data_IF_218045249857
#
_entry.id   IF_218045249857
#
_cell.length_a   1.000
_cell.length_b   1.000
_cell.length_c   1.000
_cell.angle_alpha   90.00
_cell.angle_beta   90.00
_cell.angle_gamma   90.00
#
_symmetry.space_group_name_H-M   'P 1'
#
loop_
_entity.id
_entity.type
_entity.pdbx_description
1 polymer ?
#
# COMPACT_ATOMS: atom_id res chain seq x y z
N UNK A 1 -8.44 -7.81 13.32
CA UNK A 1 -8.54 -8.10 11.96
C UNK A 1 -7.82 -9.09 11.84
N UNK A 2 -6.70 -9.33 12.34
CA UNK A 2 -5.79 -10.59 12.11
C UNK A 2 -6.05 -12.11 11.96
N UNK A 3 -6.91 -12.72 13.30
CA UNK A 3 -7.48 -13.69 13.10
C UNK A 3 -8.77 -13.94 12.30
N UNK A 4 -9.45 -13.00 11.56
CA UNK A 4 -10.44 -12.74 10.24
C UNK A 4 -9.44 -13.32 9.20
N UNK A 5 -8.23 -12.58 8.80
CA UNK A 5 -7.37 -12.49 8.03
C UNK A 5 -6.43 -14.11 7.65
N UNK A 6 -6.20 -14.49 8.78
CA UNK A 6 -5.41 -15.29 8.83
C UNK A 6 -6.49 -17.12 8.60
N UNK A 7 -7.95 -16.63 9.78
CA UNK A 7 -8.89 -18.16 8.85
C UNK A 7 -9.28 -18.07 7.76
N UNK A 8 -8.83 -17.28 6.77
CA UNK A 8 -9.84 -16.88 5.53
C UNK A 8 -8.61 -16.99 4.29
N UNK A 9 -9.05 -17.05 2.90
CA UNK A 9 -8.35 -17.08 1.58
C UNK A 9 -7.39 -16.22 1.76
N UNK A 10 -7.75 -14.68 2.30
CA UNK A 10 -5.88 -13.58 2.71
C UNK A 10 -5.07 -14.39 3.34
N UNK A 11 -5.04 -15.59 3.74
CA UNK A 11 -3.60 -16.21 4.73
C UNK A 11 -2.80 -16.56 3.39
N UNK A 12 -3.30 -17.11 2.25
CA UNK A 12 -2.08 -17.00 1.16
C UNK A 12 -1.71 -15.83 0.10
N UNK A 13 -2.38 -15.05 0.53
CA UNK A 13 -1.72 -13.77 0.38
C UNK A 13 -0.41 -12.79 1.18
N UNK A 14 -0.25 -13.85 2.17
CA UNK A 14 0.40 -13.43 3.61
C UNK A 14 2.37 -13.49 3.54
N UNK A 15 2.81 -11.96 3.87
CA UNK A 15 4.28 -12.18 3.01
C UNK A 15 5.01 -11.59 3.96
N UNK A 16 6.40 -11.98 4.17
CA UNK A 16 7.00 -11.26 5.24
C UNK A 16 7.89 -10.05 4.58
N UNK A 17 7.86 -9.63 3.71
CA UNK A 17 8.27 -8.27 3.05
C UNK A 17 7.35 -7.64 1.97
N UNK A 18 7.40 -6.33 1.56
CA UNK A 18 6.83 -6.18 0.70
C UNK A 18 7.71 -5.64 -0.22
N UNK A 19 8.38 -5.78 -1.21
CA UNK A 19 9.47 -5.60 -2.12
C UNK A 19 9.40 -6.16 -3.84
N UNK A 20 9.55 -5.09 -4.47
CA UNK A 20 9.61 -5.85 -6.09
C UNK A 20 11.23 -4.85 -6.64
N UNK A 21 11.79 -5.65 -7.46
CA UNK A 21 12.53 -5.01 -7.78
C UNK A 21 14.07 -4.31 -6.84
N UNK A 22 14.15 -2.84 -7.47
CA UNK A 22 14.91 -2.06 -6.18
C UNK A 22 14.00 -0.91 -5.52
N UNK A 23 12.59 -1.28 -5.76
CA UNK A 23 11.72 -0.85 -4.48
C UNK A 23 11.38 -1.78 -3.20
N UNK A 24 11.20 -1.27 -2.18
CA UNK A 24 10.95 -1.41 -0.86
C UNK A 24 10.23 -1.07 0.12
N UNK A 25 9.35 -1.35 1.01
CA UNK A 25 9.29 -0.88 2.42
C UNK A 25 10.36 -1.73 3.24
N UNK A 26 10.54 -0.72 4.40
CA UNK A 26 11.21 -1.26 5.24
C UNK A 26 10.56 -1.57 6.63
N UNK A 27 10.89 -1.81 7.63
CA UNK A 27 9.78 -1.93 8.80
C UNK A 27 10.74 -1.35 9.87
N UNK A 28 10.56 -0.58 10.84
CA UNK A 28 11.15 -0.30 12.02
C UNK A 28 11.73 -1.16 12.89
N UNK A 29 12.79 -1.44 13.14
CA UNK A 29 13.16 -2.24 14.26
C UNK A 29 12.13 -2.71 15.69
N UNK A 30 11.50 -1.25 16.30
CA UNK A 30 10.62 -1.23 16.72
C UNK A 30 9.21 -2.00 16.88
N UNK A 31 9.27 -2.45 15.49
CA UNK A 31 7.85 -2.29 15.34
C UNK A 31 7.90 -4.14 15.24
N UNK A 32 7.07 -5.02 16.19
CA UNK A 32 7.41 -6.53 16.20
C UNK A 32 6.82 -7.07 15.16
N UNK A 33 7.51 -7.89 14.80
CA UNK A 33 6.55 -8.94 13.69
C UNK A 33 4.88 -9.55 13.57
N UNK A 34 5.02 -9.81 14.83
CA UNK A 34 3.46 -10.06 15.49
C UNK A 34 2.23 -8.86 15.01
N UNK A 35 2.71 -7.53 15.20
CA UNK A 35 1.83 -6.36 15.30
C UNK A 35 2.01 -6.11 13.66
N UNK A 36 2.33 -6.73 12.61
CA UNK A 36 2.00 -6.11 11.34
C UNK A 36 1.79 -7.47 10.27
N UNK A 37 0.97 -7.04 9.12
CA UNK A 37 0.49 -8.01 7.98
C UNK A 37 0.50 -7.47 6.73
N UNK A 38 1.50 -8.21 5.94
CA UNK A 38 1.64 -7.91 4.84
C UNK A 38 1.05 -8.45 3.84
N UNK A 39 -0.01 -8.24 2.94
CA UNK A 39 -0.56 -9.17 2.01
C UNK A 39 -0.12 -8.30 0.87
N UNK A 40 -0.06 -9.84 -0.33
CA UNK A 40 0.75 -9.39 -1.61
C UNK A 40 -0.87 -8.53 -2.53
N UNK A 41 -1.01 -8.18 -3.04
CA UNK A 41 -2.74 -7.94 -3.12
C UNK A 41 -2.63 -8.37 -5.14
N UNK A 42 -1.68 -7.39 -5.76
CA UNK A 42 -1.42 -8.13 -6.75
C UNK A 42 -1.12 -9.43 -7.08
N UNK A 43 -0.54 -10.41 -6.12
CA UNK A 43 -0.99 -12.08 -6.58
C UNK A 43 -2.21 -12.31 -6.42
N UNK A 44 -3.23 -12.08 -5.89
CA UNK A 44 -4.50 -12.07 -5.88
C UNK A 44 -5.35 -11.82 -7.24
N UNK A 45 -5.17 -10.59 -7.65
CA UNK A 45 -5.76 -10.27 -8.95
C UNK A 45 -5.08 -11.60 -9.98
N UNK A 46 -4.18 -11.65 -9.77
CA UNK A 46 -2.86 -12.87 -10.87
C UNK A 46 -3.31 -13.82 -10.79
N UNK A 47 -3.90 -14.57 -9.34
CA UNK A 47 -4.13 -16.01 -9.26
C UNK A 47 -6.13 -15.89 -9.88
N UNK A 48 -6.49 -15.11 -10.50
CA UNK A 48 -7.99 -15.00 -10.68
C UNK A 48 -7.79 -15.84 -12.41
N UNK A 49 -6.63 -15.92 -13.03
CA UNK A 49 -6.61 -16.24 -14.24
C UNK A 49 -7.49 -15.55 -15.23
N UNK A 50 -7.64 -14.45 -14.74
CA UNK A 50 -8.58 -13.56 -16.06
C UNK A 50 -7.64 -12.98 -17.01
N UNK A 51 -8.07 -13.23 -18.20
CA UNK A 51 -7.18 -12.58 -19.66
C UNK A 51 -6.68 -11.11 -19.30
N UNK A 52 -7.30 -9.94 -18.77
CA UNK A 52 -7.08 -8.57 -18.25
C UNK A 52 -6.69 -8.54 -16.73
N UNK A 53 -6.31 -8.53 -15.80
CA UNK A 53 -6.46 -8.86 -14.24
C UNK A 53 -6.87 -7.67 -14.19
N UNK A 54 -7.65 -7.04 -12.95
CA UNK A 54 -7.70 -5.44 -12.45
C UNK A 54 -6.48 -5.50 -12.06
N UNK A 55 -6.23 -4.02 -12.50
CA UNK A 55 -4.40 -3.48 -11.83
C UNK A 55 -4.87 -3.39 -10.43
N UNK A 56 -3.95 -3.63 -9.56
CA UNK A 56 -4.04 -3.58 -8.00
C UNK A 56 -2.75 -3.19 -7.30
N UNK A 57 -2.46 -2.59 -6.49
CA UNK A 57 -1.34 -2.29 -5.94
C UNK A 57 -0.59 -3.21 -5.59
N UNK A 58 0.82 -2.93 -5.02
CA UNK A 58 1.70 -4.55 -4.45
C UNK A 58 0.86 -5.32 -3.36
N UNK A 59 1.39 -4.25 -2.25
CA UNK A 59 1.25 -5.05 -1.18
C UNK A 59 -0.22 -3.96 -0.40
N UNK A 60 -0.67 -4.44 0.86
CA UNK A 60 -1.42 -3.93 1.43
C UNK A 60 -0.65 -4.26 2.88
N UNK A 61 -0.06 -3.38 3.51
CA UNK A 61 0.36 -3.51 4.78
C UNK A 61 -0.41 -2.90 5.89
N UNK A 62 -0.83 -3.75 7.02
CA UNK A 62 -1.64 -3.77 8.07
C UNK A 62 -0.39 -3.66 9.30
N UNK A 63 -1.19 -2.89 10.45
CA UNK A 63 -0.21 -2.40 11.92
C UNK A 63 -1.25 -2.25 12.11
N UNK A 64 -1.33 -3.34 13.51
CA UNK A 64 -1.89 -3.20 14.89
C UNK A 64 -1.55 -2.54 15.94
N UNK A 65 -2.13 -1.48 16.37
CA UNK A 65 -2.17 -0.69 17.17
C UNK A 65 -1.86 -0.68 18.35
N UNK A 66 -1.06 -0.28 19.62
CA UNK A 66 -1.11 -0.84 20.86
C UNK A 66 -1.84 -0.33 21.72
N UNK A 67 -2.30 0.95 21.12
CA UNK A 67 -2.97 2.31 22.11
C UNK A 67 -4.35 2.32 22.15
N UNK A 68 -4.90 1.67 21.32
CA UNK A 68 -6.57 1.83 20.62
C UNK A 68 -6.97 0.44 20.13
N UNK A 69 -6.32 -0.62 19.45
CA UNK A 69 -6.95 -1.75 18.87
C UNK A 69 -7.73 -1.49 17.64
N UNK A 70 -6.93 -0.44 17.41
CA UNK A 70 -7.53 0.63 15.41
C UNK A 70 -6.06 -0.08 14.76
N UNK A 71 -6.13 0.04 13.41
CA UNK A 71 -4.96 -0.42 13.15
C UNK A 71 -5.10 0.32 11.70
N UNK A 72 -3.19 0.73 11.61
CA UNK A 72 -2.56 1.42 10.08
C UNK A 72 -2.50 0.94 9.05
N UNK A 73 -3.29 1.46 7.76
CA UNK A 73 -3.39 0.55 6.95
C UNK A 73 -2.58 1.60 5.75
N UNK A 74 -1.40 0.74 5.00
CA UNK A 74 -0.68 1.05 4.17
C UNK A 74 -0.73 0.41 2.67
N UNK A 75 -1.41 1.18 2.04
CA UNK A 75 -1.41 0.95 0.58
C UNK A 75 -0.06 1.10 -0.24
N UNK A 76 0.68 0.03 -0.32
CA UNK A 76 2.14 0.39 -1.09
C UNK A 76 2.04 -0.09 -2.55
N UNK A 77 2.40 0.98 -3.58
CA UNK A 77 2.46 0.79 -4.62
C UNK A 77 4.08 0.26 -4.68
N UNK A 78 4.90 -0.52 -5.69
CA UNK A 78 6.28 -0.24 -5.77
C UNK A 78 6.42 -0.04 -7.44
N UNK A 79 7.44 0.98 -7.55
CA UNK A 79 7.99 1.48 -8.99
C UNK A 79 9.20 1.96 -8.93
N UNK A 80 9.97 1.05 -9.67
CA UNK A 80 11.50 1.30 -9.80
C UNK A 80 11.40 1.63 -11.20
N UNK A 81 11.78 2.97 -11.31
CA UNK A 81 11.98 3.82 -12.50
C UNK A 81 13.07 4.95 -12.34
N UNK A 82 13.78 5.40 -13.77
CA UNK A 82 14.84 5.69 -13.42
C UNK A 82 14.59 7.72 -14.24
N UNK A 83 13.08 7.81 -14.36
CA UNK A 83 12.85 9.21 -14.20
C UNK A 83 11.15 9.47 -14.14
N UNK A 84 10.65 10.23 -13.75
CA UNK A 84 9.40 11.19 -14.38
C UNK A 84 8.54 10.53 -15.25
N UNK A 85 9.42 10.08 -16.23
CA UNK A 85 8.89 10.27 -17.76
C UNK A 85 7.91 8.24 -17.47
N UNK A 86 8.37 7.55 -16.63
CA UNK A 86 8.24 5.99 -16.43
C UNK A 86 7.27 6.27 -15.97
N UNK A 87 6.32 6.90 -15.09
CA UNK A 87 5.36 6.88 -14.63
C UNK A 87 3.47 7.05 -15.08
N UNK A 88 3.22 6.02 -15.21
CA UNK A 88 1.49 5.92 -15.42
C UNK A 88 0.47 6.22 -14.47
N UNK A 89 0.77 7.76 -14.14
CA UNK A 89 -0.38 7.90 -13.21
C UNK A 89 -1.45 7.43 -13.47
N UNK A 90 -2.22 7.67 -14.52
CA UNK A 90 -3.20 7.28 -14.39
C UNK A 90 -3.49 5.58 -14.36
N UNK A 91 -2.77 5.09 -14.53
CA UNK A 91 -3.09 3.24 -14.05
C UNK A 91 -2.58 3.18 -12.60
N UNK A 92 -1.42 4.04 -11.94
CA UNK A 92 -1.51 3.76 -10.23
C UNK A 92 -2.55 4.30 -9.87
N UNK A 93 -3.19 5.63 -10.15
CA UNK A 93 -4.39 5.95 -9.56
C UNK A 93 -5.41 4.56 -10.02
N UNK A 94 -5.74 4.50 -10.65
CA UNK A 94 -6.66 3.07 -10.84
C UNK A 94 -6.25 1.77 -10.17
N UNK A 95 -4.99 1.31 -9.83
CA UNK A 95 -4.07 0.39 -9.19
C UNK A 95 -4.96 1.09 -7.60
N UNK A 96 -5.09 1.86 -6.75
CA UNK A 96 -4.94 2.38 -5.70
C UNK A 96 -6.84 2.38 -5.70
N UNK A 97 -7.42 2.71 -6.84
CA UNK A 97 -8.88 2.43 -7.04
C UNK A 97 -9.25 0.97 -6.82
N UNK A 98 -8.76 0.12 -7.52
CA UNK A 98 -9.37 -0.98 -7.38
C UNK A 98 -9.33 -1.39 -6.41
N UNK A 99 -8.21 -1.43 -5.67
CA UNK A 99 -7.62 -2.29 -4.11
C UNK A 99 -8.66 -1.95 -3.28
N UNK A 100 -8.94 -0.27 -3.40
CA UNK A 100 -9.66 0.36 -1.80
C UNK A 100 -11.89 -0.32 -2.66
N UNK A 101 -12.18 -0.21 -4.13
CA UNK A 101 -13.42 -0.42 -4.42
C UNK A 101 -13.70 -1.46 -3.81
N UNK A 102 -13.08 -2.75 -4.79
CA UNK A 102 -13.26 -4.27 -5.71
C UNK A 102 -12.83 -4.82 -4.45
N UNK A 103 -11.17 -4.71 -4.09
CA UNK A 103 -10.51 -5.50 -2.78
C UNK A 103 -11.14 -5.59 -1.12
N UNK A 104 -11.20 -4.04 -0.86
CA UNK A 104 -11.25 -3.87 0.40
C UNK A 104 -12.68 -3.69 0.70
N UNK A 105 -13.84 -2.74 -0.06
CA UNK A 105 -15.36 -2.13 0.17
C UNK A 105 -16.15 -3.41 -0.80
N UNK A 106 -15.79 -4.30 -1.63
CA UNK A 106 -16.36 -5.61 -2.01
C UNK A 106 -16.12 -6.39 -1.80
N UNK A 107 -15.19 -7.22 -1.90
CA UNK A 107 -14.81 -8.83 -1.94
C UNK A 107 -14.58 -9.18 -0.42
N UNK A 108 -13.68 -8.54 0.13
CA UNK A 108 -13.45 -8.81 1.77
C UNK A 108 -13.52 -7.73 2.63
N UNK A 109 -14.55 -6.84 1.97
CA UNK A 109 -15.58 -6.06 3.68
C UNK A 109 -15.66 -6.57 4.68
N UNK A 110 -16.17 -7.96 4.72
CA UNK A 110 -16.82 -8.37 6.10
C UNK A 110 -15.35 -8.68 6.76
N UNK A 111 -14.01 -8.46 6.32
CA UNK A 111 -12.74 -8.75 7.01
C UNK A 111 -12.68 -7.32 7.63
N UNK A 112 -12.60 -6.08 6.57
CA UNK A 112 -12.08 -4.93 6.91
C UNK A 112 -12.89 -4.13 7.44
N UNK A 113 -13.87 -3.93 7.26
CA UNK A 113 -15.54 -3.06 7.70
C UNK A 113 -15.44 -2.82 9.12
N UNK A 114 -15.31 -4.32 9.90
CA UNK A 114 -15.73 -4.43 11.76
C UNK A 114 -14.52 -3.73 12.07
N UNK A 115 -13.37 -3.09 12.23
CA UNK A 115 -12.49 -2.61 12.55
C UNK A 115 -11.72 -1.16 12.56
N UNK A 116 -11.46 -0.61 13.76
CA UNK A 116 -11.43 0.72 14.20
C UNK A 116 -9.88 1.10 13.19
N UNK A 117 -10.16 1.83 12.29
CA UNK A 117 -8.52 2.24 11.42
C UNK A 117 -8.30 3.85 12.08
N UNK A 118 -6.61 3.58 12.54
CA UNK A 118 -6.50 4.55 13.39
C UNK A 118 -5.49 5.57 11.98
N UNK A 119 -5.22 5.20 10.92
CA UNK A 119 -4.51 5.89 9.84
C UNK A 119 -4.97 5.17 8.93
N UNK A 120 -4.86 5.67 7.60
CA UNK A 120 -5.29 5.39 6.43
C UNK A 120 -4.62 6.37 4.89
N UNK A 121 -2.68 5.39 4.41
CA UNK A 121 -1.93 5.73 4.01
C UNK A 121 -1.94 5.18 2.55
N UNK A 122 -1.62 5.70 1.52
CA UNK A 122 -1.53 5.05 -0.38
C UNK A 122 0.20 5.87 -0.52
N UNK A 123 0.69 4.70 -0.57
CA UNK A 123 2.11 4.93 -0.84
C UNK A 123 2.48 4.68 -1.95
N UNK A 124 3.31 5.27 -3.00
CA UNK A 124 4.07 4.98 -3.93
C UNK A 124 5.46 5.01 -3.95
N UNK A 125 6.01 3.63 -3.78
CA UNK A 125 7.00 3.93 -2.99
C UNK A 125 7.78 3.51 -4.47
N UNK A 126 9.10 4.58 -4.62
CA UNK A 126 9.90 4.75 -5.67
C UNK A 126 11.24 4.35 -5.60
N UNK A 127 11.90 3.48 -6.69
CA UNK A 127 13.24 2.39 -6.61
C UNK A 127 14.48 3.08 -5.78
N UNK A 128 14.97 2.35 -5.06
CA UNK A 128 16.32 3.63 -4.83
C UNK A 128 16.95 4.21 -5.72
N UNK A 129 17.33 3.76 -6.68
CA UNK A 129 18.19 5.32 -7.94
C UNK A 129 17.41 6.21 -8.21
N UNK A 130 16.06 6.25 -8.08
CA UNK A 130 15.27 7.25 -8.34
C UNK A 130 15.60 8.07 -7.33
N UNK A 131 15.08 7.25 -5.78
CA UNK A 131 15.49 7.57 -4.33
C UNK A 131 16.45 8.45 -3.95
N UNK A 132 18.09 8.09 -4.01
CA UNK A 132 18.89 8.81 -3.83
C UNK A 132 19.17 9.70 -5.20
N UNK A 133 18.84 9.64 -6.44
CA UNK A 133 18.65 11.34 -7.54
C UNK A 133 17.94 11.68 -6.62
N UNK A 134 16.69 11.80 -6.30
CA UNK A 134 15.63 12.69 -6.49
C UNK A 134 15.22 12.33 -4.88
N UNK A 135 15.45 12.00 -4.09
CA UNK A 135 14.95 11.82 -2.36
C UNK A 135 14.92 13.59 -1.79
N UNK A 136 15.96 14.42 -1.88
CA UNK A 136 15.73 15.46 -1.50
C UNK A 136 14.90 16.30 -2.30
N UNK A 137 14.33 16.05 -3.24
CA UNK A 137 12.80 16.86 -4.63
C UNK A 137 12.12 16.03 -4.47
N UNK A 138 11.48 14.83 -3.92
CA UNK A 138 10.41 14.60 -3.34
C UNK A 138 9.11 15.13 -2.91
N UNK A 139 9.27 16.13 -3.03
CA UNK A 139 8.75 17.66 -2.15
C UNK A 139 8.52 18.76 -3.53
N UNK A 140 8.87 18.11 -4.37
CA UNK A 140 9.73 19.15 -5.82
C UNK A 140 7.94 19.39 -6.69
N UNK A 141 7.47 20.71 -7.02
CA UNK A 141 6.17 21.04 -7.85
C UNK A 141 5.65 19.58 -8.82
N UNK A 142 6.62 19.10 -9.69
CA UNK A 142 5.78 17.34 -10.29
C UNK A 142 5.52 16.69 -9.70
N UNK A 143 5.98 16.13 -8.75
CA UNK A 143 5.61 15.11 -7.94
C UNK A 143 4.59 15.53 -6.76
N UNK A 144 4.46 17.09 -6.78
CA UNK A 144 3.37 17.77 -5.92
C UNK A 144 2.21 18.23 -6.81
N UNK A 145 2.01 17.87 -7.85
CA UNK A 145 0.83 17.99 -8.67
C UNK A 145 0.40 16.44 -9.22
N UNK A 146 1.35 15.27 -9.02
CA UNK A 146 1.43 14.27 -9.11
C UNK A 146 -0.12 13.55 -7.87
N UNK A 147 0.63 14.77 -6.90
CA UNK A 147 -0.44 14.00 -5.02
C UNK A 147 -1.16 14.85 -4.85
N UNK A 148 -1.62 15.38 -5.45
CA UNK A 148 -2.49 16.45 -4.86
C UNK A 148 -3.84 16.39 -5.70
N UNK A 149 -4.32 15.51 -6.93
CA UNK A 149 -5.55 15.64 -7.64
C UNK A 149 -6.23 14.62 -7.36
N UNK A 150 -6.32 13.46 -6.67
CA UNK A 150 -7.29 11.96 -6.35
C UNK A 150 -7.31 12.36 -4.41
N UNK A 151 -8.14 12.10 -3.91
CA UNK A 151 -8.37 11.61 -2.50
C UNK A 151 -9.31 10.56 -2.65
N UNK A 152 -9.07 9.52 -1.74
CA UNK A 152 -9.41 8.44 -2.09
C UNK A 152 -9.84 8.02 -0.39
N UNK A 153 -11.13 7.84 -0.45
CA UNK A 153 -11.93 7.14 0.77
C UNK A 153 -11.84 5.94 0.91
N UNK A 154 -11.53 5.64 2.24
CA UNK A 154 -11.97 4.50 2.74
C UNK A 154 -12.43 4.56 4.44
N UNK A 155 -13.87 3.83 4.24
CA UNK A 155 -14.33 3.88 5.33
C UNK A 155 -14.46 6.47 5.90
N UNK A 156 -14.64 6.50 7.05
CA UNK A 156 -13.94 7.60 7.70
C UNK A 156 -12.79 8.98 7.14
N UNK A 157 -12.00 7.26 6.76
CA UNK A 157 -10.65 8.29 6.27
C UNK A 157 -10.25 8.67 4.80
N UNK A 158 -9.47 9.77 4.99
CA UNK A 158 -9.37 10.35 3.47
C UNK A 158 -7.97 10.48 3.31
N UNK A 159 -7.25 9.97 2.05
CA UNK A 159 -5.96 10.08 1.83
C UNK A 159 -5.66 10.12 0.14
N UNK A 160 -4.77 11.08 -0.09
CA UNK A 160 -3.56 11.22 -1.46
C UNK A 160 -2.86 10.32 -1.08
N UNK A 161 -2.39 9.73 -2.86
CA UNK A 161 -1.40 8.84 -2.68
C UNK A 161 -0.11 9.90 -2.33
N UNK A 162 0.46 9.11 -1.88
CA UNK A 162 2.11 9.92 -1.28
C UNK A 162 3.28 9.50 -2.00
N UNK A 163 4.40 9.86 -2.93
CA UNK A 163 5.34 9.74 -3.10
C UNK A 163 6.37 9.15 -1.98
N UNK A 164 7.10 8.38 -1.76
CA UNK A 164 7.84 8.05 -0.73
C UNK A 164 9.55 7.13 -1.63
N UNK A 165 10.48 7.24 -1.02
CA UNK A 165 11.27 6.48 -1.19
C UNK A 165 11.68 5.48 -0.57
N UNK A 166 12.48 4.27 -1.05
CA UNK A 166 12.90 2.74 -0.83
C UNK A 166 13.14 3.11 0.33
N UNK A 167 13.97 3.70 1.27
CA UNK A 167 14.31 3.77 2.24
C UNK A 167 13.27 4.04 3.60
N UNK A 168 12.39 4.42 3.22
CA UNK A 168 11.19 4.27 4.08
C UNK A 168 10.68 3.02 4.87
N UNK A 169 10.29 3.52 6.22
CA UNK A 169 10.12 2.51 7.34
C UNK A 169 8.62 2.90 7.78
N UNK A 170 8.16 1.68 7.79
CA UNK A 170 6.89 1.29 8.85
C UNK A 170 7.43 1.05 9.70
N UNK A 171 6.00 2.07 10.51
CA UNK A 171 6.51 2.60 11.74
C UNK A 171 5.43 1.76 13.16
N UNK A 172 5.37 1.16 14.15
CA UNK A 172 4.51 1.61 14.54
C UNK A 172 3.38 2.59 15.27
N UNK A 173 2.45 2.54 15.52
CA UNK A 173 1.67 3.11 15.98
C UNK A 173 1.13 2.88 17.74
#
# INVERSE_FOLDING_TARGET
MFDKIINSDLVGLRRETCEENNARVEFSKQLAEDNYIVLKIDAYYNSKREPNPPPSIDCLILVKCDTNECYDFYLVELKDIKSLKGLNIKNIQQKFATTINDFLNKEFKDIFDAYCINDFKLYLVLGETFSKKYGKKMGSSQLKIFTLQKLYHFRNKIAAINPIPSDYQVKEC
#
